data_IF_558516821835
#
_entry.id   IF_558516821835
#
_cell.length_a   1.000
_cell.length_b   1.000
_cell.length_c   1.000
_cell.angle_alpha   90.00
_cell.angle_beta   90.00
_cell.angle_gamma   90.00
#
_symmetry.space_group_name_H-M   'P 1'
#
loop_
_entity.id
_entity.type
_entity.pdbx_description
1 polymer ?
#
# COMPACT_ATOMS: atom_id res chain seq x y z
N UNK A 1 -4.66 -6.02 18.61
CA UNK A 1 -4.40 -6.05 17.28
C UNK A 1 -3.53 -5.08 16.65
N UNK A 2 -2.07 -5.55 16.02
CA UNK A 2 -1.35 -4.36 15.63
C UNK A 2 -2.13 -4.45 13.72
N UNK A 3 -2.66 -3.41 13.72
CA UNK A 3 -2.96 -3.02 12.43
C UNK A 3 -1.77 -2.79 11.35
N UNK A 4 -2.34 -4.54 10.76
CA UNK A 4 -0.86 -4.05 9.24
C UNK A 4 -1.02 -2.74 8.28
N UNK A 5 0.24 -2.54 8.60
CA UNK A 5 0.48 -1.24 6.80
C UNK A 5 1.54 -1.81 6.17
N UNK A 6 1.38 -2.49 5.68
CA UNK A 6 1.98 -2.81 4.60
C UNK A 6 2.89 -2.23 3.02
N UNK A 7 3.64 -1.76 2.97
CA UNK A 7 3.89 -1.09 1.66
C UNK A 7 4.49 -2.26 0.46
N UNK A 8 3.82 -2.13 -0.74
CA UNK A 8 4.86 -2.87 -1.62
C UNK A 8 5.34 -2.13 -2.82
N UNK A 9 6.58 -2.88 -2.94
CA UNK A 9 7.83 -2.03 -3.53
C UNK A 9 7.88 -2.80 -4.75
N UNK A 10 8.51 -2.22 -5.63
CA UNK A 10 9.56 -2.84 -6.89
C UNK A 10 8.99 -1.73 -8.00
N UNK A 11 10.33 -2.32 -9.12
CA UNK A 11 10.63 -2.03 -10.04
C UNK A 11 9.07 -1.04 -11.36
N UNK A 12 8.71 -0.62 -11.66
CA UNK A 12 7.69 -0.10 -12.99
C UNK A 12 7.81 -0.80 -13.63
N UNK A 13 6.10 -1.38 -13.81
CA UNK A 13 6.18 -3.06 -14.61
C UNK A 13 6.43 -4.24 -14.04
N UNK A 14 6.75 -4.61 -12.72
CA UNK A 14 6.97 -5.21 -11.81
C UNK A 14 5.95 -6.32 -11.15
N UNK A 15 4.31 -5.79 -11.62
CA UNK A 15 3.44 -6.42 -10.94
C UNK A 15 2.63 -5.61 -9.60
N UNK A 16 3.00 -4.95 -9.57
CA UNK A 16 2.55 -4.16 -7.95
C UNK A 16 0.66 -4.16 -8.29
N UNK A 17 0.55 -3.78 -8.96
CA UNK A 17 -0.90 -3.22 -9.80
C UNK A 17 -1.93 -4.52 -9.62
N UNK A 18 -0.99 -5.29 -10.58
CA UNK A 18 -1.36 -6.29 -10.85
C UNK A 18 -2.27 -7.03 -9.70
N UNK A 19 -0.91 -7.48 -9.06
CA UNK A 19 -1.15 -8.35 -7.78
C UNK A 19 -2.26 -7.76 -6.63
N UNK A 20 -2.81 -6.07 -6.89
CA UNK A 20 -3.77 -5.56 -6.06
C UNK A 20 -4.65 -5.50 -6.72
N UNK A 21 -4.95 -5.76 -7.79
CA UNK A 21 -6.15 -6.11 -8.85
C UNK A 21 -6.66 -7.75 -8.61
N UNK A 22 -5.83 -8.28 -8.32
CA UNK A 22 -6.06 -10.37 -8.30
C UNK A 22 -6.45 -10.40 -6.88
N UNK A 23 -6.06 -9.53 -5.67
CA UNK A 23 -6.48 -9.73 -4.43
C UNK A 23 -8.08 -9.15 -4.22
N UNK A 24 -8.58 -8.49 -5.64
CA UNK A 24 -10.15 -7.93 -5.65
C UNK A 24 -10.91 -8.81 -6.65
N UNK A 25 -10.24 -9.17 -7.73
CA UNK A 25 -11.32 -10.54 -8.04
C UNK A 25 -10.36 -11.53 -8.85
N UNK A 26 -10.44 -12.34 -8.31
CA UNK A 26 -9.98 -14.15 -8.03
C UNK A 26 -9.70 -14.03 -9.53
N UNK A 27 -10.63 -14.04 -10.17
CA UNK A 27 -10.64 -14.40 -12.06
C UNK A 27 -9.99 -14.42 -12.94
N UNK A 28 -9.41 -13.40 -12.27
CA UNK A 28 -8.00 -12.84 -13.26
C UNK A 28 -6.77 -14.07 -13.50
N UNK A 29 -7.37 -14.75 -12.37
CA UNK A 29 -6.06 -16.13 -12.48
C UNK A 29 -6.97 -17.05 -12.97
N UNK A 30 -7.77 -17.61 -13.74
CA UNK A 30 -8.40 -18.89 -13.94
C UNK A 30 -8.17 -19.12 -15.59
N UNK A 31 -7.56 -17.42 -16.25
CA UNK A 31 -7.46 -17.53 -17.54
C UNK A 31 -6.27 -17.79 -17.79
N UNK A 32 -5.35 -17.89 -17.02
CA UNK A 32 -3.78 -18.48 -17.40
C UNK A 32 -2.93 -19.26 -16.91
N UNK A 33 -2.13 -20.08 -18.17
CA UNK A 33 -1.37 -21.32 -17.73
C UNK A 33 -1.29 -22.33 -17.02
N UNK A 34 -2.09 -23.50 -17.49
CA UNK A 34 -2.47 -24.87 -16.83
C UNK A 34 -1.69 -25.40 -15.91
N UNK A 35 -0.51 -24.95 -15.51
CA UNK A 35 0.74 -25.47 -14.83
C UNK A 35 1.00 -24.93 -13.36
N UNK A 36 0.56 -23.69 -13.00
CA UNK A 36 0.58 -22.76 -12.02
C UNK A 36 -0.75 -22.40 -11.48
N UNK A 37 -1.63 -22.73 -10.77
CA UNK A 37 -2.95 -22.49 -9.69
C UNK A 37 -2.63 -21.82 -8.72
N UNK A 38 -2.69 -20.14 -8.74
CA UNK A 38 -2.04 -19.11 -7.90
C UNK A 38 -3.87 -19.44 -7.33
N UNK A 39 -3.84 -19.32 -5.65
CA UNK A 39 -4.72 -19.67 -5.16
C UNK A 39 -4.89 -18.61 -4.14
N UNK A 40 -5.38 -17.26 -3.54
CA UNK A 40 -5.96 -16.70 -3.09
C UNK A 40 -6.79 -17.25 -1.98
N UNK A 41 -6.35 -17.49 -0.95
CA UNK A 41 -7.18 -17.72 0.00
C UNK A 41 -7.61 -16.75 1.31
N UNK A 42 -8.94 -15.96 1.29
CA UNK A 42 -9.59 -14.92 1.69
C UNK A 42 -10.07 -15.64 3.15
N UNK A 43 -9.87 -15.38 4.73
CA UNK A 43 -10.55 -16.09 5.84
C UNK A 43 -11.67 -15.33 5.72
N UNK A 44 -12.89 -15.51 6.23
CA UNK A 44 -14.05 -14.92 6.51
C UNK A 44 -14.32 -13.69 5.29
N UNK A 45 -14.99 -13.00 5.57
CA UNK A 45 -15.98 -11.84 4.00
C UNK A 45 -15.33 -10.80 4.89
N UNK A 46 -14.18 -10.34 4.52
CA UNK A 46 -13.56 -9.02 5.01
C UNK A 46 -14.38 -8.07 3.61
N UNK A 47 -14.76 -6.66 4.00
CA UNK A 47 -14.63 -5.08 3.20
C UNK A 47 -13.41 -5.17 2.59
N UNK A 48 -12.98 -5.24 1.27
CA UNK A 48 -12.05 -5.08 0.55
C UNK A 48 -12.33 -3.84 0.16
N UNK A 49 -11.59 -2.66 0.31
CA UNK A 49 -11.69 -0.89 -0.26
C UNK A 49 -10.57 -0.93 -1.43
N UNK A 50 -10.60 -0.36 -2.82
CA UNK A 50 -10.25 -0.11 -3.43
C UNK A 50 -10.18 1.14 -4.58
N UNK A 51 -9.50 1.67 -4.75
CA UNK A 51 -9.75 2.33 -5.46
C UNK A 51 -9.33 2.49 -7.00
N UNK A 52 -10.11 1.35 -7.71
CA UNK A 52 -10.53 1.92 -9.34
C UNK A 52 -11.10 2.81 -9.88
N UNK A 53 -10.81 3.71 -11.21
CA UNK A 53 -11.54 4.61 -11.42
C UNK A 53 -12.71 4.08 -11.66
N UNK A 54 -13.48 5.07 -10.41
CA UNK A 54 -15.04 5.18 -10.44
C UNK A 54 -15.64 6.07 -10.96
N UNK A 55 -16.18 5.67 -12.44
CA UNK A 55 -17.56 5.98 -13.16
C UNK A 55 -18.59 6.34 -12.04
N UNK A 56 -18.47 7.36 -11.71
CA UNK A 56 -19.99 7.71 -10.81
C UNK A 56 -21.43 7.59 -11.67
N UNK A 57 -21.88 6.31 -11.13
CA UNK A 57 -22.88 5.49 -11.96
C UNK A 57 -24.34 6.73 -12.13
N UNK A 58 -24.14 8.27 -11.21
CA UNK A 58 -25.68 8.80 -11.40
C UNK A 58 -24.63 10.62 -11.52
N UNK A 59 -24.42 11.28 -12.42
CA UNK A 59 -23.50 12.22 -12.31
C UNK A 59 -24.35 13.53 -12.12
N UNK A 60 -25.76 13.22 -11.81
CA UNK A 60 -26.83 14.56 -11.28
C UNK A 60 -26.87 14.59 -10.09
N UNK A 61 -26.13 13.82 -9.41
CA UNK A 61 -25.80 13.62 -7.57
C UNK A 61 -24.81 15.19 -7.09
N UNK A 62 -25.15 15.60 -6.07
CA UNK A 62 -24.68 16.27 -5.83
C UNK A 62 -23.19 15.60 -4.77
N UNK A 63 -22.33 16.55 -4.34
CA UNK A 63 -21.12 15.91 -3.95
C UNK A 63 -21.46 15.76 -2.25
N UNK A 64 -22.55 16.48 -1.57
CA UNK A 64 -22.86 15.26 -0.37
C UNK A 64 -23.70 14.40 -0.73
N UNK A 65 -24.52 14.34 -1.66
CA UNK A 65 -25.34 12.68 -1.27
C UNK A 65 -24.36 11.85 -1.98
N UNK A 66 -23.25 12.30 -2.95
CA UNK A 66 -22.43 11.24 -2.92
C UNK A 66 -21.40 10.56 -1.63
N UNK A 67 -21.45 11.79 -0.88
CA UNK A 67 -20.72 11.37 0.35
C UNK A 67 -21.19 10.58 1.45
N UNK A 68 -22.78 10.91 1.03
CA UNK A 68 -23.67 10.09 2.53
C UNK A 68 -24.07 8.85 1.77
N UNK A 69 -23.54 8.68 0.78
CA UNK A 69 -24.23 6.84 0.16
C UNK A 69 -22.82 6.21 1.09
N UNK A 70 -22.09 6.70 2.15
CA UNK A 70 -21.57 5.82 2.26
C UNK A 70 -21.85 5.27 3.94
N UNK A 71 -22.82 6.60 4.58
CA UNK A 71 -23.02 6.53 5.57
C UNK A 71 -24.65 6.61 5.62
N UNK A 72 -25.35 5.73 4.65
CA UNK A 72 -26.34 5.24 4.51
C UNK A 72 -26.99 4.79 5.76
N UNK A 73 -26.43 3.47 6.33
CA UNK A 73 -26.59 2.45 7.35
C UNK A 73 -27.09 3.32 8.56
N UNK A 74 -26.03 4.50 8.88
CA UNK A 74 -25.96 5.60 9.75
C UNK A 74 -27.14 6.18 9.79
N UNK A 75 -27.89 6.76 8.37
CA UNK A 75 -28.72 7.49 8.30
C UNK A 75 -30.52 6.83 8.17
N UNK A 76 -30.21 5.92 7.61
CA UNK A 76 -31.31 4.71 8.21
C UNK A 76 -31.51 4.69 9.73
N UNK A 77 -30.74 4.58 10.39
CA UNK A 77 -30.76 4.28 11.92
C UNK A 77 -31.22 5.58 12.44
N UNK A 78 -30.74 7.16 11.77
CA UNK A 78 -31.09 8.30 12.72
C UNK A 78 -32.60 8.18 12.24
N UNK A 79 -33.34 8.03 10.92
CA UNK A 79 -34.51 8.30 10.73
C UNK A 79 -35.35 6.98 11.28
N UNK A 80 -34.56 5.55 11.76
CA UNK A 80 -35.59 4.50 12.70
C UNK A 80 -35.50 5.46 13.83
N UNK A 81 -34.79 5.81 14.49
CA UNK A 81 -34.34 6.47 15.81
C UNK A 81 -35.55 7.65 15.96
N UNK A 82 -35.81 8.72 15.05
CA UNK A 82 -36.44 9.81 14.76
C UNK A 82 -37.72 8.96 14.98
N UNK A 83 -38.41 7.75 14.22
CA UNK A 83 -39.88 7.58 14.31
C UNK A 83 -40.23 7.00 15.34
N UNK A 84 -39.39 6.38 16.04
CA UNK A 84 -39.59 5.45 17.13
C UNK A 84 -39.43 6.32 18.32
N UNK A 85 -38.92 7.59 18.07
CA UNK A 85 -39.42 8.65 19.33
C UNK A 85 -40.57 9.46 19.15
N UNK A 86 -40.90 9.38 17.83
CA UNK A 86 -42.24 9.70 17.56
C UNK A 86 -43.49 9.50 18.07
N UNK A 87 -43.29 7.91 17.49
CA UNK A 87 -44.18 6.54 17.93
C UNK A 87 -44.46 6.57 19.58
N UNK A 88 -43.56 6.78 20.56
CA UNK A 88 -43.22 6.90 21.56
C UNK A 88 -44.05 7.96 22.48
N UNK A 89 -44.11 8.84 21.80
CA UNK A 89 -45.10 10.15 22.23
C UNK A 89 -46.51 10.09 21.92
N UNK A 90 -47.14 9.02 20.74
CA UNK A 90 -48.37 8.78 20.71
C UNK A 90 -48.67 7.27 21.57
N UNK A 91 -47.57 6.59 21.73
CA UNK A 91 -48.33 5.47 22.16
C UNK A 91 -46.89 4.52 22.69
N UNK A 92 -46.24 4.89 24.42
CA UNK A 92 -45.46 4.42 24.69
C UNK A 92 -45.43 2.81 25.15
N UNK A 93 -45.51 1.83 24.43
CA UNK A 93 -45.64 0.10 24.73
C UNK A 93 -43.96 0.30 24.81
N UNK A 94 -43.48 -0.98 25.78
CA UNK A 94 -42.27 -1.76 25.97
C UNK A 94 -41.43 -2.24 25.21
N UNK A 95 -42.18 -2.58 23.73
CA UNK A 95 -41.46 -2.76 22.71
C UNK A 95 -40.77 -1.40 22.16
N UNK A 96 -41.19 -0.70 21.92
CA UNK A 96 -40.87 0.75 21.15
C UNK A 96 -39.99 1.27 22.29
N UNK A 97 -39.88 0.98 23.47
CA UNK A 97 -38.80 1.46 24.07
C UNK A 97 -37.67 0.81 23.88
N UNK A 98 -37.65 -0.67 24.06
CA UNK A 98 -36.85 -1.76 23.83
C UNK A 98 -36.18 -1.48 22.36
N UNK A 99 -36.98 -1.17 21.04
CA UNK A 99 -36.25 -1.13 20.01
C UNK A 99 -35.48 0.38 19.70
N UNK A 100 -35.97 1.08 20.36
CA UNK A 100 -35.31 2.71 20.43
C UNK A 100 -33.66 2.33 21.03
N UNK A 101 -33.70 1.96 22.24
CA UNK A 101 -32.47 1.60 22.68
C UNK A 101 -31.35 1.06 22.27
N UNK A 102 -32.19 0.00 21.71
CA UNK A 102 -31.30 -1.41 20.90
C UNK A 102 -30.57 -0.06 19.21
N UNK A 103 -31.74 0.83 18.57
CA UNK A 103 -31.12 1.35 17.44
C UNK A 103 -30.01 3.04 17.90
N UNK A 104 -30.59 3.04 19.21
CA UNK A 104 -29.28 3.72 19.89
C UNK A 104 -27.90 3.35 19.96
N UNK A 105 -27.88 2.15 20.76
CA UNK A 105 -26.64 1.41 21.04
C UNK A 105 -25.86 1.61 19.69
N UNK A 106 -26.50 0.80 18.36
CA UNK A 106 -26.20 0.57 17.66
C UNK A 106 -25.83 1.80 16.83
N UNK A 107 -26.33 2.98 16.89
CA UNK A 107 -26.16 4.29 16.27
C UNK A 107 -24.57 5.16 16.66
N UNK A 108 -24.37 4.74 18.17
CA UNK A 108 -23.53 5.15 18.70
C UNK A 108 -22.53 4.23 18.67
N UNK A 109 -22.38 2.56 18.42
CA UNK A 109 -21.24 1.89 18.30
C UNK A 109 -20.80 2.30 16.38
N UNK A 110 -21.83 2.94 16.10
CA UNK A 110 -21.41 3.25 14.38
C UNK A 110 -20.88 4.63 14.08
N UNK A 111 -20.67 5.33 15.18
CA UNK A 111 -19.96 6.74 14.96
C UNK A 111 -21.13 7.61 15.08
N UNK A 112 -22.72 7.59 15.12
CA UNK A 112 -23.79 8.10 14.66
C UNK A 112 -24.00 9.86 14.91
N UNK A 113 -23.02 10.04 16.09
CA UNK A 113 -22.78 11.67 16.71
C UNK A 113 -21.69 12.03 15.81
N UNK A 114 -20.54 11.46 15.35
CA UNK A 114 -19.57 11.87 14.90
C UNK A 114 -19.23 11.87 13.65
N UNK A 115 -19.97 11.14 12.55
CA UNK A 115 -20.16 10.96 11.45
C UNK A 115 -20.05 12.15 10.42
N UNK A 116 -21.69 13.29 10.53
CA UNK A 116 -21.07 14.85 10.23
C UNK A 116 -19.63 15.38 10.13
N UNK A 117 -19.27 15.58 11.15
CA UNK A 117 -18.15 16.22 11.74
C UNK A 117 -16.50 15.41 10.48
N UNK A 118 -16.74 14.45 10.76
CA UNK A 118 -15.98 13.13 9.93
C UNK A 118 -15.51 14.16 8.82
N UNK A 119 -16.70 13.63 7.63
CA UNK A 119 -16.79 13.89 6.54
C UNK A 119 -16.46 15.59 6.21
N UNK A 120 -17.00 16.43 6.93
CA UNK A 120 -16.63 17.79 6.98
C UNK A 120 -15.09 18.21 6.92
N UNK A 121 -14.80 17.81 7.60
CA UNK A 121 -13.24 17.63 8.25
C UNK A 121 -12.70 17.02 6.83
N UNK A 122 -12.78 16.05 6.06
CA UNK A 122 -12.23 15.29 5.10
C UNK A 122 -12.32 16.19 3.73
N UNK A 123 -13.13 16.41 3.62
CA UNK A 123 -14.12 17.32 2.43
C UNK A 123 -12.93 18.67 2.14
N UNK A 124 -13.14 19.53 3.43
CA UNK A 124 -12.19 20.81 3.74
C UNK A 124 -10.70 20.26 3.40
N UNK A 125 -10.24 19.11 3.86
CA UNK A 125 -9.08 18.85 3.49
C UNK A 125 -8.38 18.71 2.21
N UNK A 126 -9.27 17.82 1.49
CA UNK A 126 -9.09 17.84 0.02
C UNK A 126 -9.38 18.83 -0.54
N UNK A 127 -9.57 20.06 -0.29
CA UNK A 127 -9.58 21.41 -0.45
C UNK A 127 -11.03 21.70 -1.39
N UNK A 128 -12.42 20.83 -0.99
CA UNK A 128 -13.71 21.37 -1.24
C UNK A 128 -14.17 22.48 -0.11
N UNK A 129 -14.87 22.89 -0.80
CA UNK A 129 -15.99 24.22 -0.25
C UNK A 129 -17.19 23.95 0.53
N UNK A 130 -17.78 24.67 1.27
CA UNK A 130 -19.42 24.68 1.14
C UNK A 130 -20.08 24.52 0.35
N UNK A 131 -19.73 25.28 -0.72
CA UNK A 131 -20.53 25.79 -1.80
C UNK A 131 -20.32 24.70 -2.78
N UNK A 132 -18.80 23.93 -2.58
CA UNK A 132 -19.11 22.40 -3.92
C UNK A 132 -19.88 21.42 -2.78
N UNK A 133 -20.45 21.41 -2.25
CA UNK A 133 -21.26 20.25 -1.61
C UNK A 133 -22.65 20.24 -2.17
N UNK A 134 -23.19 21.44 -2.84
CA UNK A 134 -24.72 21.79 -3.57
C UNK A 134 -24.17 21.53 -5.18
N UNK A 135 -22.79 21.39 -5.52
CA UNK A 135 -22.43 21.31 -7.05
C UNK A 135 -22.80 19.60 -7.29
N UNK A 136 -23.03 19.08 -8.63
CA UNK A 136 -23.60 18.12 -9.09
C UNK A 136 -21.72 17.28 -9.53
N UNK A 137 -21.96 16.11 -9.74
CA UNK A 137 -20.75 15.62 -9.52
C UNK A 137 -20.12 15.73 -11.46
N UNK A 138 -21.09 16.68 -12.57
CA UNK A 138 -20.69 16.42 -13.80
C UNK A 138 -20.14 17.67 -13.83
N UNK A 139 -20.27 18.90 -12.70
CA UNK A 139 -19.37 19.84 -12.63
C UNK A 139 -18.03 20.29 -12.18
N UNK A 140 -17.60 18.79 -11.67
CA UNK A 140 -16.31 18.76 -11.07
C UNK A 140 -15.32 18.24 -12.32
N UNK A 141 -14.04 18.87 -12.07
CA UNK A 141 -13.38 17.85 -13.02
C UNK A 141 -12.47 16.75 -12.49
N UNK A 142 -11.94 15.98 -13.57
CA UNK A 142 -11.87 14.50 -13.80
C UNK A 142 -10.85 13.81 -12.18
N UNK A 143 -9.95 15.11 -12.10
CA UNK A 143 -9.08 15.08 -10.65
C UNK A 143 -10.26 15.38 -9.55
N UNK A 144 -10.88 16.00 -9.52
CA UNK A 144 -11.80 16.35 -8.30
C UNK A 144 -12.77 15.34 -7.94
N UNK A 145 -13.34 14.51 -9.06
CA UNK A 145 -13.89 13.25 -8.85
C UNK A 145 -13.03 12.11 -8.61
N UNK A 146 -11.51 11.83 -8.94
CA UNK A 146 -10.98 11.34 -8.25
C UNK A 146 -11.13 11.23 -6.98
N UNK A 147 -10.32 12.44 -6.78
CA UNK A 147 -10.55 12.81 -4.79
C UNK A 147 -12.16 12.71 -3.96
N UNK A 148 -12.86 12.94 -4.35
CA UNK A 148 -14.52 12.24 -4.17
C UNK A 148 -14.52 10.60 -4.37
N UNK A 149 -14.08 10.05 -5.04
CA UNK A 149 -14.05 8.77 -4.73
C UNK A 149 -13.52 8.14 -4.11
N UNK A 150 -12.05 8.77 -3.82
CA UNK A 150 -10.73 8.61 -2.37
C UNK A 150 -11.53 8.53 -1.31
N UNK A 151 -11.58 9.78 -1.07
CA UNK A 151 -12.83 10.55 0.31
C UNK A 151 -14.25 9.31 0.72
N UNK A 152 -14.24 8.65 -0.69
CA UNK A 152 -15.41 7.52 -0.25
C UNK A 152 -15.38 6.45 0.25
N UNK A 153 -14.26 6.22 -0.26
CA UNK A 153 -12.98 5.19 -0.17
C UNK A 153 -12.66 5.09 1.49
N UNK A 154 -12.32 5.98 1.64
CA UNK A 154 -11.60 6.48 2.61
C UNK A 154 -12.75 6.33 3.97
N UNK A 155 -13.41 6.94 3.98
CA UNK A 155 -14.75 7.25 5.14
C UNK A 155 -15.74 5.99 5.58
N UNK A 156 -15.90 5.04 4.12
CA UNK A 156 -16.32 3.63 4.07
C UNK A 156 -15.80 2.76 5.10
N UNK A 157 -14.30 2.72 5.53
CA UNK A 157 -13.41 2.12 6.70
C UNK A 157 -13.89 0.73 6.26
N UNK A 158 -13.39 -0.29 5.19
CA UNK A 158 -12.99 -1.46 4.70
C UNK A 158 -12.37 -2.05 5.64
N UNK A 159 -12.17 -3.44 5.83
CA UNK A 159 -11.30 -4.44 6.50
C UNK A 159 -9.57 -4.73 6.35
N UNK A 160 -9.89 -4.39 4.73
CA UNK A 160 -8.68 -4.18 4.20
C UNK A 160 -8.52 -3.10 3.24
N UNK A 161 -8.14 -1.83 3.09
CA UNK A 161 -7.72 -0.82 2.71
C UNK A 161 -6.40 -1.37 1.02
N UNK A 162 -7.10 -1.28 0.05
CA UNK A 162 -5.77 -1.02 -0.64
C UNK A 162 -5.44 0.23 -1.34
N UNK A 163 -4.25 0.84 -1.88
CA UNK A 163 -4.22 2.02 -2.25
C UNK A 163 -2.97 1.63 -3.19
N UNK A 164 -3.41 2.57 -4.26
CA UNK A 164 -2.36 2.71 -5.67
C UNK A 164 -2.00 3.85 -5.95
N UNK A 165 -0.69 4.72 -5.73
CA UNK A 165 0.02 5.89 -5.64
C UNK A 165 -1.25 6.78 -5.03
N UNK A 166 -1.78 6.16 -3.99
CA UNK A 166 -2.40 7.90 -3.38
C UNK A 166 -2.10 8.67 -3.01
N UNK A 167 -1.17 9.25 -3.21
CA UNK A 167 -0.42 10.85 -3.02
C UNK A 167 0.01 11.43 -4.12
N UNK A 168 -0.79 10.53 -5.41
CA UNK A 168 -0.98 11.67 -6.71
C UNK A 168 -2.21 12.12 -6.78
N UNK A 169 -1.94 13.50 -7.83
CA UNK A 169 -3.13 14.38 -7.37
C UNK A 169 -3.33 15.00 -5.96
N UNK A 170 -2.88 14.63 -5.01
CA UNK A 170 -2.86 15.61 -3.89
C UNK A 170 -1.92 16.61 -3.11
N UNK A 171 -2.68 17.55 -3.21
CA UNK A 171 -1.53 18.55 -2.43
C UNK A 171 -0.83 18.36 -0.83
N UNK A 172 -0.15 19.30 -0.33
CA UNK A 172 0.55 18.69 0.70
C UNK A 172 -0.66 18.54 1.93
N UNK A 173 -1.47 19.23 2.02
CA UNK A 173 -2.20 19.37 3.24
C UNK A 173 -3.43 18.37 3.36
N UNK A 174 -3.70 17.71 1.76
CA UNK A 174 -4.51 16.25 1.74
C UNK A 174 -3.42 15.23 1.95
N UNK A 175 -2.03 15.11 1.55
CA UNK A 175 -1.08 14.23 1.52
C UNK A 175 -1.47 14.19 3.61
N UNK A 176 -1.01 15.04 4.32
CA UNK A 176 -0.77 14.80 5.64
C UNK A 176 -1.96 14.56 6.33
N UNK A 177 -3.15 15.18 6.00
CA UNK A 177 -4.23 14.32 6.74
C UNK A 177 -4.10 12.75 6.57
N UNK A 178 -4.07 12.51 5.14
CA UNK A 178 -4.11 10.94 4.84
C UNK A 178 -3.06 10.61 5.18
N UNK A 179 -2.00 10.59 5.61
CA UNK A 179 -1.07 10.18 6.91
C UNK A 179 -1.38 10.21 8.21
N UNK A 180 -2.07 11.19 8.51
CA UNK A 180 -2.76 11.35 10.19
C UNK A 180 -3.84 10.49 10.02
N UNK A 181 -4.77 10.11 9.00
CA UNK A 181 -5.70 9.00 8.57
C UNK A 181 -5.21 7.43 8.62
N UNK A 182 -4.72 7.15 8.01
CA UNK A 182 -3.58 6.08 7.66
C UNK A 182 -3.08 5.05 9.17
N UNK A 183 -2.33 6.62 9.65
CA UNK A 183 -1.70 5.90 11.04
C UNK A 183 -3.04 5.85 11.59
N UNK A 184 -3.65 6.37 12.05
CA UNK A 184 -4.70 5.90 13.05
C UNK A 184 -5.85 4.57 12.75
N UNK A 185 -5.66 4.15 11.35
CA UNK A 185 -6.32 3.33 10.64
C UNK A 185 -6.13 1.99 11.28
N UNK A 186 -7.80 1.71 12.22
CA UNK A 186 -7.49 0.48 12.98
C UNK A 186 -7.25 -1.14 12.26
N UNK A 187 -7.33 -1.00 10.71
CA UNK A 187 -7.73 -2.11 10.34
C UNK A 187 -6.27 -1.93 9.37
N UNK A 188 -6.10 -3.65 8.20
CA UNK A 188 -5.58 -3.74 7.22
C UNK A 188 -5.22 -2.71 6.36
N UNK A 189 -4.03 -1.84 6.00
CA UNK A 189 -3.72 -1.40 4.79
C UNK A 189 -2.49 -1.80 4.00
N UNK A 190 -2.79 -2.17 2.47
CA UNK A 190 -1.70 -2.34 1.71
C UNK A 190 -1.76 -0.84 0.94
N UNK A 191 -0.33 -0.42 0.93
CA UNK A 191 0.75 0.63 -0.11
C UNK A 191 1.00 0.02 -0.80
N UNK A 192 1.09 0.63 -2.15
CA UNK A 192 2.20 0.54 -3.17
C UNK A 192 2.20 2.30 -3.49
N UNK A 193 3.01 2.57 -3.51
CA UNK A 193 3.80 4.17 -3.55
C UNK A 193 5.18 4.40 -4.03
N UNK A 194 5.71 5.26 -4.75
CA UNK A 194 7.00 5.93 -5.19
C UNK A 194 6.87 6.68 -4.09
N UNK A 195 6.28 7.33 -3.46
CA UNK A 195 6.81 8.34 -1.88
C UNK A 195 7.50 7.73 -0.88
N UNK A 196 8.59 7.76 -0.89
CA UNK A 196 9.56 7.35 0.03
C UNK A 196 8.94 7.48 1.54
N UNK A 197 9.30 8.89 1.75
CA UNK A 197 8.68 9.62 2.60
C UNK A 197 7.57 9.45 3.43
N UNK A 198 6.11 9.00 2.69
CA UNK A 198 4.65 8.75 2.93
C UNK A 198 4.70 7.27 3.54
N UNK A 199 6.02 6.45 3.26
CA UNK A 199 5.68 5.31 3.23
C UNK A 199 6.82 4.61 4.42
N UNK A 200 7.76 5.67 4.66
CA UNK A 200 8.16 5.48 5.91
C UNK A 200 7.57 6.62 7.17
N UNK A 201 6.59 6.87 6.97
CA UNK A 201 5.75 7.04 8.57
C UNK A 201 4.58 6.45 8.48
N UNK A 202 4.37 5.54 7.86
CA UNK A 202 3.07 4.80 7.49
C UNK A 202 3.00 3.40 7.94
N UNK A 203 4.13 2.77 6.87
CA UNK A 203 4.22 1.07 7.05
C UNK A 203 4.77 0.50 8.24
N UNK A 204 4.46 -0.51 8.40
CA UNK A 204 5.47 -1.38 9.74
C UNK A 204 6.06 -2.23 9.03
N UNK A 205 5.48 -3.34 7.55
CA UNK A 205 6.03 -3.91 7.20
C UNK A 205 6.25 -3.35 5.45
N UNK A 206 7.07 -4.17 4.44
CA UNK A 206 7.43 -3.80 3.71
C UNK A 206 7.76 -5.14 2.60
N UNK A 207 7.15 -4.78 1.59
CA UNK A 207 7.23 -6.30 0.78
C UNK A 207 8.05 -5.89 -0.72
N UNK A 208 9.00 -6.38 -1.31
CA UNK A 208 9.42 -6.34 -2.67
C UNK A 208 9.55 -7.43 -3.63
N UNK A 209 8.96 -6.59 -4.29
CA UNK A 209 8.43 -7.76 -5.91
C UNK A 209 9.70 -7.10 -6.46
N UNK A 210 10.83 -7.89 -6.52
CA UNK A 210 11.99 -7.70 -7.58
C UNK A 210 12.43 -9.41 -8.23
N UNK A 211 12.78 -9.43 -9.57
CA UNK A 211 12.64 -10.70 -10.80
C UNK A 211 11.70 -11.97 -10.09
N UNK A 212 10.66 -11.62 -10.20
CA UNK A 212 9.35 -12.49 -10.06
C UNK A 212 9.51 -12.80 -8.83
N UNK A 213 10.33 -12.71 -7.68
CA UNK A 213 10.02 -13.06 -5.94
C UNK A 213 9.97 -12.16 -5.25
N UNK A 214 9.47 -12.33 -4.19
CA UNK A 214 8.58 -11.33 -3.11
C UNK A 214 9.21 -11.32 -1.90
N UNK A 215 10.05 -10.40 -1.42
CA UNK A 215 10.87 -10.61 -0.32
C UNK A 215 10.51 -9.42 0.84
N UNK A 216 9.89 -10.36 2.30
CA UNK A 216 9.45 -9.40 3.56
C UNK A 216 10.36 -8.80 4.05
N UNK A 217 10.05 -7.82 4.69
CA UNK A 217 11.31 -7.00 5.16
C UNK A 217 10.11 -6.45 6.50
N UNK A 218 10.55 -6.37 8.04
CA UNK A 218 9.86 -6.04 8.70
C UNK A 218 10.44 -4.43 9.17
N UNK A 219 9.63 -3.50 9.37
CA UNK A 219 9.80 -2.13 10.27
C UNK A 219 8.89 -1.32 8.84
N UNK A 220 9.46 -0.36 9.13
CA UNK A 220 9.20 0.86 7.77
C UNK A 220 10.36 1.01 6.93
N UNK A 221 10.21 1.96 5.87
CA UNK A 221 10.78 2.52 4.30
C UNK A 221 12.39 2.58 5.02
N UNK A 222 12.95 3.29 6.02
CA UNK A 222 14.53 3.25 6.38
C UNK A 222 14.73 2.10 6.65
N UNK A 223 14.31 1.00 7.63
CA UNK A 223 14.61 -0.09 7.80
C UNK A 223 15.17 -1.18 6.65
N UNK A 224 13.97 -1.08 5.92
CA UNK A 224 13.57 -1.75 4.32
C UNK A 224 15.22 -1.44 3.59
N UNK A 225 15.86 -0.48 3.37
CA UNK A 225 16.73 0.18 3.00
C UNK A 225 17.88 -0.53 3.62
N UNK A 226 17.85 -0.34 4.99
CA UNK A 226 19.11 -0.64 5.95
C UNK A 226 19.22 -2.69 5.58
N UNK A 227 18.27 -2.64 5.87
CA UNK A 227 18.03 -4.40 5.59
C UNK A 227 18.36 -4.67 4.23
N UNK A 228 17.69 -4.14 3.41
CA UNK A 228 18.34 -4.54 1.60
C UNK A 228 19.83 -4.61 1.87
N UNK A 229 20.45 -3.39 1.87
CA UNK A 229 21.74 -2.67 1.58
C UNK A 229 22.72 -4.60 2.85
N UNK A 230 22.33 -4.66 4.06
CA UNK A 230 22.94 -5.48 4.42
C UNK A 230 23.06 -6.83 4.11
N UNK A 231 21.56 -7.73 3.62
CA UNK A 231 21.91 -8.62 2.73
C UNK A 231 22.25 -8.85 1.38
N UNK A 232 22.15 -7.84 0.40
CA UNK A 232 23.12 -7.41 -0.80
C UNK A 232 24.87 -7.38 -0.34
N UNK A 233 25.14 -6.84 0.44
CA UNK A 233 26.74 -6.53 1.04
C UNK A 233 26.91 -8.12 1.34
N UNK A 234 26.03 -8.85 2.08
CA UNK A 234 26.41 -10.44 2.61
C UNK A 234 26.58 -11.13 0.88
N UNK A 235 25.24 -11.24 0.47
CA UNK A 235 25.39 -12.05 -0.77
C UNK A 235 26.58 -11.82 -1.64
N UNK A 236 27.17 -10.60 -1.80
CA UNK A 236 28.17 -10.00 -2.35
C UNK A 236 29.65 -11.08 -1.93
N UNK A 237 29.22 -10.70 -0.55
CA UNK A 237 30.85 -11.48 0.07
C UNK A 237 30.58 -12.85 -0.05
N UNK A 238 29.60 -13.62 0.15
CA UNK A 238 28.95 -15.01 0.13
C UNK A 238 29.46 -15.32 -1.07
N UNK A 239 29.26 -15.09 -2.47
CA UNK A 239 29.41 -15.28 -3.76
C UNK A 239 30.96 -15.10 -4.09
N UNK A 240 31.59 -14.19 -3.71
CA UNK A 240 33.25 -13.61 -3.47
C UNK A 240 33.82 -14.76 -3.18
N UNK A 241 33.50 -15.09 -1.89
CA UNK A 241 33.95 -16.94 -0.88
C UNK A 241 33.67 -17.58 -1.56
N UNK A 242 32.72 -18.00 -2.40
CA UNK A 242 32.40 -19.23 -3.28
C UNK A 242 33.20 -19.36 -4.76
N UNK A 243 33.30 -18.40 -4.84
CA UNK A 243 33.83 -18.30 -6.37
C UNK A 243 35.69 -18.36 -5.88
N UNK A 244 35.67 -17.63 -5.05
CA UNK A 244 37.72 -18.16 -4.57
C UNK A 244 38.04 -19.70 -4.17
N UNK A 245 36.75 -20.49 -3.51
CA UNK A 245 36.54 -21.74 -3.31
C UNK A 245 36.81 -22.33 -4.40
N UNK A 246 36.03 -22.09 -4.91
CA UNK A 246 35.89 -22.97 -6.65
C UNK A 246 37.00 -23.17 -7.52
N UNK A 247 37.92 -21.62 -7.48
CA UNK A 247 39.01 -21.58 -8.35
C UNK A 247 40.31 -22.60 -7.14
N UNK A 248 40.00 -21.94 -6.09
CA UNK A 248 40.61 -22.61 -5.47
C UNK A 248 41.22 -24.51 -6.11
N UNK A 249 39.79 -24.90 -5.47
CA UNK A 249 39.90 -25.95 -6.06
C UNK A 249 39.78 -26.86 -7.46
N UNK A 250 39.69 -25.95 -8.59
CA UNK A 250 39.75 -26.49 -9.72
C UNK A 250 41.42 -26.41 -9.97
N UNK A 251 42.13 -25.07 -8.91
CA UNK A 251 43.64 -25.54 -9.38
C UNK A 251 44.46 -26.27 -8.97
N UNK A 252 43.85 -27.27 -7.99
CA UNK A 252 43.93 -28.40 -7.21
C UNK A 252 43.89 -29.77 -8.18
N UNK A 253 42.92 -29.64 -8.62
CA UNK A 253 42.01 -30.68 -9.74
C UNK A 253 43.23 -30.90 -11.26
N UNK A 254 43.22 -29.57 -11.29
CA UNK A 254 43.89 -28.92 -12.75
C UNK A 254 45.48 -29.97 -12.74
N UNK A 255 46.23 -29.37 -11.24
CA UNK A 255 47.54 -29.76 -10.84
C UNK A 255 48.06 -31.50 -11.12
N UNK A 256 46.88 -31.77 -10.57
CA UNK A 256 46.98 -33.31 -10.01
C UNK A 256 46.31 -34.57 -11.05
N UNK A 257 45.35 -33.42 -12.48
CA UNK A 257 44.38 -34.27 -12.95
C UNK A 257 45.20 -35.39 -13.94
N UNK A 258 47.12 -35.21 -14.12
CA UNK A 258 47.95 -36.03 -14.88
C UNK A 258 48.95 -36.77 -14.19
N UNK A 259 48.05 -36.72 -12.64
CA UNK A 259 49.09 -38.04 -12.04
C UNK A 259 48.65 -39.04 -11.39
N UNK A 260 49.14 -40.34 -12.09
CA UNK A 260 48.18 -41.43 -11.54
C UNK A 260 47.88 -41.46 -10.31
N UNK A 261 48.70 -41.42 -8.61
CA UNK A 261 48.97 -41.81 -7.34
C UNK A 261 47.72 -40.90 -7.00
N UNK A 262 47.11 -39.35 -7.58
CA UNK A 262 46.99 -38.40 -7.15
C UNK A 262 45.66 -38.18 -8.01
N UNK A 263 45.11 -38.71 -8.93
CA UNK A 263 43.74 -38.82 -9.91
C UNK A 263 42.70 -39.18 -9.40
N UNK A 264 42.73 -39.90 -7.86
CA UNK A 264 41.21 -39.77 -7.07
C UNK A 264 41.08 -38.70 -6.19
N UNK A 265 42.27 -37.90 -6.49
CA UNK A 265 41.71 -36.49 -5.10
C UNK A 265 41.67 -35.71 -5.57
N UNK A 266 41.74 -35.24 -7.33
CA UNK A 266 41.85 -34.24 -8.07
C UNK A 266 40.04 -34.84 -8.78
N UNK A 267 39.57 -35.84 -8.92
CA UNK A 267 38.08 -36.25 -9.33
C UNK A 267 37.11 -36.06 -7.70
N UNK A 268 38.13 -36.30 -6.73
CA UNK A 268 37.20 -35.84 -5.32
C UNK A 268 36.59 -34.53 -5.30
N UNK A 269 37.71 -33.43 -6.09
CA UNK A 269 37.75 -31.97 -5.89
C UNK A 269 37.01 -31.77 -7.00
N UNK A 270 36.73 -31.97 -8.68
CA UNK A 270 35.74 -31.48 -9.12
C UNK A 270 34.52 -32.41 -8.53
N UNK A 271 34.27 -33.50 -8.26
CA UNK A 271 32.85 -33.79 -7.63
C UNK A 271 32.04 -33.02 -6.48
N UNK A 272 33.13 -31.94 -5.35
CA UNK A 272 32.86 -31.37 -4.72
C UNK A 272 32.40 -29.99 -5.33
N UNK A 273 32.66 -29.52 -6.44
CA UNK A 273 32.41 -28.46 -7.13
C UNK A 273 31.09 -28.81 -7.52
N UNK A 274 31.08 -29.86 -7.91
CA UNK A 274 29.65 -30.15 -8.71
C UNK A 274 28.25 -30.17 -7.79
N UNK A 275 28.54 -30.95 -6.66
CA UNK A 275 27.65 -30.90 -5.63
C UNK A 275 27.40 -29.52 -4.40
N UNK A 276 28.34 -28.28 -4.99
CA UNK A 276 28.03 -26.98 -4.61
C UNK A 276 26.79 -26.49 -5.03
N UNK A 277 25.92 -26.27 -4.24
CA UNK A 277 24.57 -24.96 -4.50
C UNK A 277 25.35 -24.02 -4.91
N UNK A 278 25.33 -23.38 -6.16
CA UNK A 278 25.81 -22.46 -6.90
C UNK A 278 25.06 -21.63 -6.53
N UNK A 279 26.10 -20.08 -5.84
CA UNK A 279 25.57 -18.76 -5.40
C UNK A 279 25.39 -18.01 -6.66
N UNK A 280 24.30 -17.53 -7.13
CA UNK A 280 24.51 -16.57 -8.63
C UNK A 280 24.98 -14.87 -8.07
N UNK A 281 25.36 -14.63 -9.44
CA UNK A 281 25.69 -13.06 -8.92
C UNK A 281 25.28 -12.17 -8.79
N UNK A 282 24.79 -11.73 -7.58
CA UNK A 282 23.91 -10.39 -7.09
C UNK A 282 24.16 -9.48 -8.35
N UNK A 283 22.73 -9.18 -8.58
CA UNK A 283 22.20 -8.38 -9.36
C UNK A 283 22.55 -6.85 -8.71
N UNK A 284 23.58 -6.15 -9.69
CA UNK A 284 23.99 -4.60 -9.53
C UNK A 284 22.92 -3.92 -8.59
N UNK A 285 22.92 -3.62 -7.30
CA UNK A 285 22.23 -2.72 -6.58
C UNK A 285 22.56 -1.42 -6.54
N UNK A 286 21.37 -0.50 -7.79
CA UNK A 286 21.99 0.40 -8.03
C UNK A 286 21.89 1.87 -7.13
N UNK A 287 23.16 1.72 -6.10
CA UNK A 287 23.36 2.39 -5.02
C UNK A 287 23.74 4.38 -6.02
N UNK A 288 23.36 4.31 -7.16
CA UNK A 288 24.01 5.23 -7.97
C UNK A 288 23.20 6.62 -7.16
N UNK A 289 23.49 6.90 -6.12
CA UNK A 289 23.47 8.67 -5.58
C UNK A 289 23.97 9.55 -7.06
N UNK A 290 22.63 10.19 -7.85
CA UNK A 290 23.36 11.14 -8.60
C UNK A 290 23.90 12.06 -7.91
N UNK A 291 25.38 12.23 -8.12
CA UNK A 291 26.07 13.30 -7.38
C UNK A 291 25.91 14.12 -8.36
N UNK A 292 25.06 15.51 -8.86
CA UNK A 292 25.64 16.63 -9.25
C UNK A 292 26.20 17.43 -9.14
N UNK A 293 27.31 17.84 -9.58
CA UNK A 293 28.67 18.43 -9.27
C UNK A 293 28.12 19.46 -10.34
N UNK A 294 27.56 20.63 -9.84
CA UNK A 294 27.15 22.18 -10.10
C UNK A 294 28.61 23.21 -10.16
N UNK A 295 29.38 22.88 -11.59
CA UNK A 295 30.61 23.82 -11.72
C UNK A 295 30.01 25.16 -11.89
N UNK A 296 30.33 26.06 -11.31
CA UNK A 296 29.82 27.72 -11.02
C UNK A 296 30.92 27.99 -11.75
N UNK A 297 30.50 28.55 -13.07
CA UNK A 297 30.82 29.62 -13.37
C UNK A 297 30.90 30.92 -13.36
N UNK A 298 30.17 31.48 -12.44
CA UNK A 298 30.53 32.64 -11.95
C UNK A 298 29.74 32.75 -10.82
N UNK A 299 30.41 33.36 -10.06
CA UNK A 299 29.87 33.65 -8.30
C UNK A 299 28.85 34.76 -8.73
N UNK A 300 27.80 34.19 -7.78
CA UNK A 300 26.35 35.38 -7.53
C UNK A 300 26.97 36.39 -6.68
N UNK A 301 26.77 37.53 -7.25
CA UNK A 301 26.56 38.96 -6.22
C UNK A 301 26.18 38.18 -4.90
N UNK A 302 26.15 39.30 -3.80
CA UNK A 302 25.98 38.88 -2.19
C UNK A 302 24.60 39.22 -2.41
N UNK A 303 24.31 39.67 -3.26
CA UNK A 303 22.58 39.87 -3.01
C UNK A 303 21.66 39.47 -4.28
N UNK A 304 21.44 38.48 -4.30
CA UNK A 304 20.85 37.93 -5.75
C UNK A 304 19.16 37.74 -5.95
N UNK A 305 18.52 37.88 -4.56
CA UNK A 305 17.19 38.28 -4.72
C UNK A 305 16.73 39.02 -3.49
N UNK A 306 16.12 40.44 -3.72
CA UNK A 306 16.08 41.25 -3.15
C UNK A 306 14.18 41.51 -2.62
N UNK A 307 13.69 40.97 -2.02
CA UNK A 307 11.92 41.21 -2.04
C UNK A 307 11.39 42.42 -1.14
N UNK A 308 10.68 43.10 -1.91
CA UNK A 308 9.87 44.27 -1.02
C UNK A 308 8.27 44.27 -0.14
#
# INVERSE_FOLDING_TARGET
>A
SNSKRIGILGASGCGKSTLLNAIIDNSMFEEGIEEEKFNIYIQGSPTIGFLKQMDFQDSSKTLLEEILKVYAPILNLENKITKLANDMQNNSNQKNIKEYTEALEKFEIMNGYTYKKEYEVALKKFGFTNEDKSKTMDQFSGGQRTKVAFLKLLLSKPDILLLDEPTNHLDITAIEWLENYLRNYTKSVVIVSHDRMFLDRIVNKVYEIEYSTMTEYIGNYTDFEKQKRINYEKQIKDYEYQQAEIKRLQSIADRFRYKPTKAKMALSKLKKIEQMQIIDEPNKYDLKTFHMNFNIKMESGKNVLSVK
#
